data_IF_372234766413
#
_entry.id   IF_372234766413
#
_cell.length_a   1.000
_cell.length_b   1.000
_cell.length_c   1.000
_cell.angle_alpha   90.00
_cell.angle_beta   90.00
_cell.angle_gamma   90.00
#
_symmetry.space_group_name_H-M   'P 1'
#
loop_
_entity.id
_entity.type
_entity.pdbx_description
1 polymer ?
#
# COMPACT_ATOMS: atom_id res chain seq x y z
N UNK A 1 -6.13 14.18 5.23
CA UNK A 1 -6.21 12.96 5.69
C UNK A 1 -4.89 12.12 5.55
N UNK A 2 -3.97 12.78 4.69
CA UNK A 2 -2.90 12.23 4.86
C UNK A 2 -1.65 13.55 4.25
N UNK A 3 -1.81 14.04 5.16
CA UNK A 3 -0.57 15.49 4.54
C UNK A 3 0.96 15.04 4.14
N UNK A 4 1.20 14.39 4.42
CA UNK A 4 2.54 13.47 4.07
C UNK A 4 2.55 13.81 2.49
N UNK A 5 1.43 12.43 1.87
CA UNK A 5 1.63 12.04 0.67
C UNK A 5 1.39 13.30 -0.43
N UNK A 6 -0.03 14.00 0.33
CA UNK A 6 -0.35 15.26 -0.40
C UNK A 6 0.91 16.44 -0.56
N UNK A 7 1.94 16.80 0.47
CA UNK A 7 2.61 17.35 0.29
C UNK A 7 3.64 17.29 -0.44
N UNK A 8 4.15 15.56 -0.53
CA UNK A 8 5.25 15.15 -1.49
C UNK A 8 4.56 15.08 -2.99
N UNK A 9 3.53 14.85 -3.23
CA UNK A 9 3.11 14.79 -4.49
C UNK A 9 2.50 16.64 -5.43
N UNK A 10 2.93 17.60 -4.30
CA UNK A 10 2.35 18.43 -4.48
C UNK A 10 4.16 19.40 -4.43
N UNK A 11 5.17 18.95 -3.81
CA UNK A 11 6.30 19.44 -4.15
C UNK A 11 7.13 19.00 -5.27
N UNK A 12 6.44 17.67 -5.72
CA UNK A 12 7.10 17.27 -6.92
C UNK A 12 6.57 17.93 -8.24
N UNK A 13 4.90 17.77 -7.98
CA UNK A 13 4.15 18.59 -9.29
C UNK A 13 4.29 20.04 -9.55
N UNK A 14 5.15 20.89 -8.33
CA UNK A 14 5.74 22.08 -8.58
C UNK A 14 7.17 22.37 -8.69
N UNK A 15 7.97 20.81 -8.92
CA UNK A 15 9.25 20.96 -9.35
C UNK A 15 10.33 21.08 -8.59
N UNK A 16 9.79 21.01 -7.21
CA UNK A 16 10.80 20.19 -5.91
C UNK A 16 11.74 19.42 -5.97
N UNK A 17 12.72 19.20 -5.78
CA UNK A 17 13.38 18.04 -5.29
C UNK A 17 13.15 17.31 -4.40
N UNK A 18 12.77 15.79 -3.90
CA UNK A 18 13.13 15.29 -2.43
C UNK A 18 13.81 13.95 -2.72
N UNK A 19 14.78 14.56 -1.12
CA UNK A 19 15.89 13.00 -1.56
C UNK A 19 15.85 12.38 -0.07
N UNK A 20 16.32 10.93 -0.12
CA UNK A 20 16.15 10.18 0.94
C UNK A 20 17.41 11.01 1.87
N UNK A 21 17.18 10.68 3.04
CA UNK A 21 18.35 10.80 4.07
C UNK A 21 18.84 10.08 5.24
N UNK A 22 19.65 9.43 5.15
CA UNK A 22 19.84 8.17 5.72
C UNK A 22 19.97 8.00 7.07
N UNK A 23 20.50 9.28 7.66
CA UNK A 23 20.77 9.94 8.78
C UNK A 23 19.33 10.06 9.51
N UNK A 24 18.31 10.32 8.97
CA UNK A 24 16.80 11.37 9.69
C UNK A 24 15.80 9.93 9.76
N UNK A 25 16.29 9.70 10.99
CA UNK A 25 15.49 8.50 11.93
C UNK A 25 14.57 8.75 12.30
N UNK A 26 13.00 8.51 12.29
CA UNK A 26 12.27 8.68 13.07
C UNK A 26 11.63 7.00 13.43
N UNK A 27 10.88 7.08 14.61
CA UNK A 27 10.82 6.25 15.30
C UNK A 27 8.70 6.66 15.35
N UNK A 28 7.94 5.20 14.78
CA UNK A 28 6.92 5.70 14.94
C UNK A 28 6.16 3.92 15.24
N UNK A 29 4.98 4.70 16.30
CA UNK A 29 4.40 3.50 17.46
C UNK A 29 2.97 3.45 16.46
N UNK A 30 3.14 1.56 16.12
CA UNK A 30 1.91 1.37 14.96
C UNK A 30 1.12 1.01 15.53
N UNK A 31 -0.46 0.86 15.57
CA UNK A 31 -1.24 -0.06 16.10
C UNK A 31 -1.61 -1.15 15.88
N UNK A 32 -1.68 -1.72 17.37
CA UNK A 32 -1.68 -3.88 16.92
C UNK A 32 -3.39 -4.19 17.35
N UNK A 33 -4.18 -3.43 16.94
CA UNK A 33 -5.71 -3.66 17.38
C UNK A 33 -5.84 -3.95 16.01
N UNK A 34 -6.45 -4.89 15.07
CA UNK A 34 -6.87 -4.97 13.83
C UNK A 34 -8.10 -3.68 13.53
N UNK A 35 -9.15 -3.61 14.77
CA UNK A 35 -9.77 -2.40 14.43
C UNK A 35 -9.49 -1.13 13.70
N UNK A 36 -7.94 -0.67 14.59
CA UNK A 36 -7.56 0.60 14.76
C UNK A 36 -6.85 0.51 13.53
N UNK A 37 -6.09 -0.48 13.04
CA UNK A 37 -5.42 -0.96 11.76
C UNK A 37 -6.26 -0.88 10.94
N UNK A 38 -7.31 -1.20 10.77
CA UNK A 38 -8.14 -0.78 9.79
C UNK A 38 -9.17 0.13 9.55
N UNK A 39 -8.79 1.20 10.68
CA UNK A 39 -9.30 2.36 10.45
C UNK A 39 -8.68 3.13 9.63
N UNK A 40 -7.40 3.19 10.29
CA UNK A 40 -6.02 3.66 9.34
C UNK A 40 -5.80 3.72 8.31
N UNK A 41 -6.07 2.43 7.84
CA UNK A 41 -5.90 1.84 6.42
C UNK A 41 -6.78 2.42 5.32
N UNK A 42 -8.44 2.85 5.55
CA UNK A 42 -8.97 3.18 5.43
C UNK A 42 -9.00 4.74 5.05
N UNK A 43 -8.82 5.15 5.99
CA UNK A 43 -7.97 6.98 6.33
C UNK A 43 -6.75 6.92 5.21
N UNK A 44 -6.20 6.33 4.64
CA UNK A 44 -4.77 6.03 4.14
C UNK A 44 -5.42 6.01 2.56
N UNK A 45 -6.47 4.90 2.62
CA UNK A 45 -6.77 4.72 1.07
C UNK A 45 -7.59 5.82 0.23
N UNK A 46 -8.06 6.53 1.26
CA UNK A 46 -9.06 7.83 0.91
C UNK A 46 -8.19 9.10 0.66
N UNK A 47 -7.63 8.84 2.01
CA UNK A 47 -6.16 10.86 1.38
C UNK A 47 -5.49 10.13 0.63
N UNK A 48 -4.87 8.86 -0.49
CA UNK A 48 -4.22 8.90 -1.38
C UNK A 48 -4.81 9.10 -2.38
N UNK A 49 -6.50 8.39 -2.59
CA UNK A 49 -7.17 8.90 -3.46
C UNK A 49 -7.14 10.10 -3.89
N UNK A 50 -7.47 11.03 -2.59
CA UNK A 50 -7.67 12.57 -2.92
C UNK A 50 -6.87 13.42 -3.01
N UNK A 51 -5.73 12.81 -2.66
CA UNK A 51 -4.05 13.76 -3.57
C UNK A 51 -3.17 13.24 -4.62
N UNK A 52 -3.66 11.91 -5.06
CA UNK A 52 -3.72 11.55 -6.37
C UNK A 52 -4.83 12.57 -7.67
N UNK A 53 -5.88 12.60 -7.07
CA UNK A 53 -6.93 12.99 -8.01
C UNK A 53 -6.29 14.71 -7.87
N UNK A 54 -6.15 15.61 -6.75
CA UNK A 54 -5.52 16.78 -6.58
C UNK A 54 -4.53 17.01 -7.31
N UNK A 55 -3.64 16.21 -7.30
CA UNK A 55 -2.31 16.53 -8.30
C UNK A 55 -2.39 15.66 -9.66
N UNK A 56 -2.97 15.17 -10.21
CA UNK A 56 -2.95 14.29 -11.52
C UNK A 56 -2.59 14.98 -12.46
N UNK A 57 -3.19 15.76 -12.62
CA UNK A 57 -3.52 16.19 -13.87
C UNK A 57 -1.86 16.57 -13.88
N UNK A 58 -1.32 17.87 -13.19
CA UNK A 58 -0.05 18.39 -12.65
C UNK A 58 1.40 17.20 -13.31
N UNK A 59 0.98 16.12 -12.33
CA UNK A 59 2.07 14.99 -12.40
C UNK A 59 2.16 14.79 -14.13
N UNK A 60 0.69 14.04 -14.29
CA UNK A 60 0.73 13.73 -15.41
C UNK A 60 1.44 14.32 -16.63
N UNK A 61 1.17 15.78 -16.97
CA UNK A 61 2.06 16.63 -17.73
C UNK A 61 3.27 16.91 -17.08
N UNK A 62 3.40 16.38 -16.00
CA UNK A 62 5.19 16.95 -15.98
C UNK A 62 5.86 15.37 -16.55
N UNK A 63 4.99 14.36 -16.55
CA UNK A 63 6.23 13.63 -17.81
C UNK A 63 6.75 13.78 -18.55
N UNK A 64 6.05 14.79 -19.60
CA UNK A 64 6.27 15.23 -20.77
C UNK A 64 7.07 16.35 -20.49
N UNK A 65 7.81 16.92 -19.78
CA UNK A 65 8.40 18.28 -19.74
C UNK A 65 9.92 17.73 -20.10
N UNK A 66 10.75 18.23 -21.08
CA UNK A 66 12.06 18.20 -21.63
C UNK A 66 13.16 17.89 -20.17
N UNK A 67 12.88 18.49 -19.29
CA UNK A 67 14.01 18.30 -17.97
C UNK A 67 13.80 16.78 -17.38
N UNK A 68 14.95 16.89 -16.33
CA UNK A 68 15.19 15.59 -15.76
C UNK A 68 13.98 14.93 -14.43
N UNK A 69 13.23 16.34 -14.24
CA UNK A 69 12.19 15.91 -13.24
C UNK A 69 10.82 15.32 -13.91
N UNK A 70 10.86 14.90 -15.15
CA UNK A 70 10.19 13.98 -15.79
C UNK A 70 9.91 12.62 -15.06
N UNK A 71 10.95 11.84 -14.68
CA UNK A 71 11.09 10.67 -13.91
C UNK A 71 10.53 10.68 -12.87
N UNK A 72 10.54 11.80 -11.86
CA UNK A 72 10.01 12.06 -10.59
C UNK A 72 8.23 12.47 -10.74
N UNK A 73 7.77 13.20 -11.54
CA UNK A 73 6.62 13.18 -12.04
C UNK A 73 6.21 11.86 -12.37
N UNK A 74 6.92 10.60 -13.23
CA UNK A 74 6.55 9.63 -13.61
C UNK A 74 6.20 8.58 -12.47
N UNK A 75 7.14 8.67 -11.40
CA UNK A 75 7.41 7.85 -10.32
C UNK A 75 5.97 8.20 -9.31
N UNK A 76 5.86 9.51 -9.06
CA UNK A 76 4.94 10.03 -7.91
C UNK A 76 3.48 10.11 -8.66
N UNK A 77 3.51 9.93 -10.32
CA UNK A 77 2.04 9.39 -10.80
C UNK A 77 1.72 8.18 -10.59
N UNK A 78 2.95 7.01 -10.98
CA UNK A 78 2.28 6.01 -10.83
C UNK A 78 2.22 5.46 -9.07
N UNK A 79 3.49 5.80 -8.72
CA UNK A 79 2.69 5.60 -6.91
C UNK A 79 1.52 5.80 -6.15
N UNK A 80 0.87 7.07 -6.48
CA UNK A 80 -0.52 7.61 -5.76
C UNK A 80 -1.32 6.99 -6.82
N UNK A 81 -1.16 6.52 -7.96
CA UNK A 81 -2.18 5.93 -8.33
C UNK A 81 -3.01 4.99 -8.06
N UNK A 82 -4.18 4.64 -8.30
CA UNK A 82 -4.72 3.89 -7.27
C UNK A 82 -5.30 2.39 -8.07
N UNK A 83 -4.04 1.92 -8.01
CA UNK A 83 -4.36 0.58 -8.79
C UNK A 83 -5.13 -0.16 -8.48
N UNK A 84 -5.26 -0.60 -7.44
CA UNK A 84 -6.30 -1.36 -6.81
C UNK A 84 -7.68 -1.41 -7.18
N UNK A 85 -7.96 -0.42 -6.82
CA UNK A 85 -9.24 0.43 -7.61
C UNK A 85 -9.50 0.47 -8.97
N UNK A 86 -8.56 0.34 -9.94
CA UNK A 86 -8.29 0.41 -11.85
C UNK A 86 -8.26 -0.96 -12.00
N UNK A 87 -7.57 -1.93 -10.80
CA UNK A 87 -7.47 -3.36 -11.38
C UNK A 87 -8.53 -3.82 -11.02
N UNK A 88 -9.86 -3.76 -9.90
CA UNK A 88 -11.10 -3.95 -9.66
C UNK A 88 -11.51 -4.00 -10.71
N UNK A 89 -11.93 -2.37 -11.33
CA UNK A 89 -12.68 -1.52 -12.55
C UNK A 89 -12.49 -2.24 -13.64
N UNK A 90 -11.08 -2.95 -13.98
CA UNK A 90 -10.68 -4.29 -14.95
C UNK A 90 -11.29 -5.52 -15.29
N UNK A 91 -11.06 -5.89 -14.04
CA UNK A 91 -11.62 -6.96 -13.81
C UNK A 91 -13.22 -7.44 -13.88
N UNK A 92 -14.00 -6.27 -13.52
CA UNK A 92 -14.83 -6.21 -13.54
C UNK A 92 -16.09 -5.79 -15.54
N UNK A 93 -14.77 -5.67 -16.00
CA UNK A 93 -15.25 -5.41 -17.45
C UNK A 93 -15.54 -6.69 -18.10
N UNK A 94 -14.18 -7.35 -18.03
CA UNK A 94 -14.33 -8.69 -18.77
C UNK A 94 -15.57 -9.58 -18.86
N UNK A 95 -15.70 -9.78 -17.05
CA UNK A 95 -17.07 -10.54 -16.92
C UNK A 95 -18.00 -9.98 -17.70
N UNK A 96 -18.52 -8.16 -17.51
CA UNK A 96 -19.46 -7.58 -18.17
C UNK A 96 -19.44 -7.90 -19.79
N UNK A 97 -18.61 -8.12 -20.23
CA UNK A 97 -18.33 -7.86 -21.85
C UNK A 97 -19.03 -9.06 -21.85
N UNK A 98 -18.39 -10.35 -21.13
CA UNK A 98 -18.45 -11.71 -21.81
C UNK A 98 -20.75 -12.07 -21.32
N UNK A 99 -20.58 -11.27 -20.68
CA UNK A 99 -22.30 -11.25 -20.04
C UNK A 99 -22.86 -10.98 -21.31
N UNK A 100 -22.71 -9.69 -21.75
CA UNK A 100 -23.49 -8.53 -22.56
C UNK A 100 -23.18 -9.28 -24.51
N UNK A 101 -22.29 -9.86 -24.26
CA UNK A 101 -21.54 -10.79 -25.97
C UNK A 101 -21.69 -12.04 -25.58
N UNK A 102 -21.35 -12.94 -24.40
CA UNK A 102 -22.18 -14.20 -24.79
C UNK A 102 -23.80 -14.62 -24.55
N UNK A 103 -24.38 -13.38 -24.61
CA UNK A 103 -25.70 -14.00 -24.89
C UNK A 103 -26.07 -14.10 -26.73
N UNK A 104 -24.72 -13.64 -27.16
CA UNK A 104 -24.58 -13.90 -28.53
C UNK A 104 -23.70 -15.16 -28.80
N UNK A 105 -22.66 -15.91 -28.57
CA UNK A 105 -22.07 -17.00 -28.69
C UNK A 105 -21.00 -17.63 -27.92
N UNK A 106 -20.58 -17.09 -26.53
CA UNK A 106 -19.42 -17.76 -26.07
C UNK A 106 -20.34 -18.23 -24.44
N UNK A 107 -20.23 -19.76 -24.59
CA UNK A 107 -20.71 -20.07 -23.13
C UNK A 107 -19.19 -20.14 -22.48
N UNK A 108 -19.37 -18.77 -21.57
CA UNK A 108 -18.26 -18.76 -20.48
C UNK A 108 -18.80 -19.31 -19.15
N UNK A 109 -18.16 -20.83 -19.39
CA UNK A 109 -17.91 -21.88 -18.15
C UNK A 109 -18.10 -21.44 -16.96
N UNK A 110 -19.35 -20.78 -15.59
CA UNK A 110 -18.84 -20.74 -14.65
C UNK A 110 -17.51 -21.39 -13.75
N UNK A 111 -17.47 -22.42 -13.90
CA UNK A 111 -16.17 -23.12 -14.08
C UNK A 111 -14.79 -22.05 -14.38
N UNK A 112 -15.18 -21.67 -14.96
CA UNK A 112 -13.57 -21.14 -15.51
C UNK A 112 -12.98 -19.53 -15.15
N UNK A 113 -14.65 -18.96 -14.61
CA UNK A 113 -14.59 -17.70 -14.09
C UNK A 113 -14.07 -18.02 -12.83
N UNK A 114 -14.45 -19.10 -11.89
CA UNK A 114 -14.02 -19.18 -10.64
C UNK A 114 -12.17 -19.18 -10.70
N UNK A 115 -11.90 -20.51 -11.88
CA UNK A 115 -10.94 -20.68 -11.36
C UNK A 115 -9.85 -19.86 -12.24
N UNK A 116 -10.51 -18.79 -12.68
CA UNK A 116 -9.44 -17.29 -13.17
C UNK A 116 -9.32 -16.62 -11.74
N UNK A 117 -10.19 -16.60 -11.21
CA UNK A 117 -10.68 -15.74 -9.97
C UNK A 117 -9.34 -16.57 -9.09
N UNK A 118 -9.67 -17.57 -8.79
CA UNK A 118 -8.60 -18.57 -7.87
C UNK A 118 -7.43 -18.56 -8.18
N UNK A 119 -7.19 -18.19 -9.03
CA UNK A 119 -5.91 -18.46 -10.15
C UNK A 119 -4.78 -16.83 -9.75
N UNK A 120 -5.94 -16.03 -10.32
CA UNK A 120 -5.42 -14.60 -9.54
C UNK A 120 -5.02 -14.40 -7.82
N UNK A 121 -6.12 -14.63 -7.25
CA UNK A 121 -5.97 -14.17 -5.85
C UNK A 121 -4.49 -15.33 -5.36
N UNK A 122 -4.79 -16.63 -5.89
CA UNK A 122 -3.25 -17.53 -5.74
C UNK A 122 -1.74 -16.92 -5.87
N UNK A 123 -1.90 -16.51 -7.16
CA UNK A 123 -0.88 -15.67 -7.42
C UNK A 123 -0.62 -14.29 -6.91
N UNK A 124 -1.32 -13.47 -6.31
CA UNK A 124 -0.69 -12.14 -5.76
C UNK A 124 -0.79 -13.19 -4.39
N UNK A 125 -1.54 -13.76 -3.66
CA UNK A 125 -0.93 -14.64 -2.25
C UNK A 125 0.48 -14.69 -2.83
N UNK A 126 0.78 -15.69 -3.34
CA UNK A 126 2.56 -15.85 -3.47
C UNK A 126 3.08 -14.71 -3.82
N UNK A 127 2.77 -13.65 -4.56
CA UNK A 127 3.88 -12.20 -5.03
C UNK A 127 3.69 -11.81 -4.16
N UNK A 128 2.86 -11.35 -2.72
CA UNK A 128 3.18 -10.83 -1.29
C UNK A 128 4.21 -11.27 -0.41
N UNK A 129 4.01 -13.05 -0.86
CA UNK A 129 4.71 -13.85 0.17
C UNK A 129 6.47 -13.89 -0.25
N UNK A 130 6.36 -14.14 -1.51
CA UNK A 130 7.70 -13.33 -2.03
C UNK A 130 8.29 -12.38 -1.14
N UNK A 131 7.51 -10.89 -1.41
CA UNK A 131 7.91 -10.16 -1.24
C UNK A 131 8.46 -9.64 0.26
N UNK A 132 7.55 -10.69 0.76
CA UNK A 132 7.70 -10.44 2.47
C UNK A 132 8.45 -11.27 3.39
N UNK A 133 8.88 -12.67 2.47
CA UNK A 133 10.03 -13.13 2.78
C UNK A 133 11.41 -12.26 2.47
N UNK A 134 11.48 -11.72 1.12
CA UNK A 134 12.71 -10.78 0.65
C UNK A 134 12.82 -10.07 1.40
N UNK A 135 11.82 -9.22 2.56
CA UNK A 135 11.75 -7.63 3.03
C UNK A 135 12.89 -8.64 4.30
N UNK A 136 12.08 -9.58 5.22
CA UNK A 136 12.78 -10.39 6.00
C UNK A 136 13.93 -10.54 6.21
N UNK A 137 14.02 -11.33 4.90
CA UNK A 137 15.67 -11.72 5.14
C UNK A 137 16.66 -10.79 4.84
N UNK A 138 16.29 -9.68 4.19
CA UNK A 138 16.73 -8.37 4.04
C UNK A 138 17.14 -7.40 5.57
N UNK A 139 16.30 -7.53 5.98
CA UNK A 139 16.58 -6.59 7.63
C UNK A 139 16.14 -7.53 9.03
N UNK A 140 16.45 -8.74 8.41
CA UNK A 140 16.43 -9.94 9.98
C UNK A 140 17.11 -9.32 11.15
N UNK A 141 18.15 -8.79 10.87
CA UNK A 141 18.91 -8.49 11.69
C UNK A 141 18.48 -7.01 12.82
N UNK A 142 17.41 -6.40 12.20
CA UNK A 142 16.92 -5.15 12.84
C UNK A 142 15.26 -6.15 13.34
N UNK A 143 15.16 -7.20 13.02
CA UNK A 143 14.02 -7.60 13.51
C UNK A 143 14.19 -8.68 14.44
N UNK A 144 13.70 -8.31 15.78
CA UNK A 144 14.28 -8.92 17.19
C UNK A 144 12.67 -9.77 17.30
N UNK A 145 12.82 -11.00 16.39
CA UNK A 145 11.50 -11.62 16.90
C UNK A 145 12.37 -13.25 16.43
N UNK A 146 11.81 -14.12 17.40
CA UNK A 146 12.15 -15.55 17.17
C UNK A 146 11.60 -16.23 15.47
N UNK A 147 12.60 -17.47 15.04
CA UNK A 147 12.78 -17.77 13.60
C UNK A 147 11.09 -18.10 13.31
N UNK A 148 10.62 -18.97 14.41
CA UNK A 148 9.09 -19.29 14.40
C UNK A 148 7.91 -18.65 14.44
N UNK A 149 8.13 -17.23 14.78
CA UNK A 149 7.50 -16.33 14.83
C UNK A 149 7.39 -15.76 13.29
N UNK A 150 8.65 -15.27 12.92
CA UNK A 150 9.06 -14.84 12.16
C UNK A 150 7.92 -15.75 10.71
N UNK A 151 8.42 -16.90 10.68
CA UNK A 151 8.01 -17.65 9.46
C UNK A 151 6.42 -17.35 9.40
N UNK A 152 5.66 -17.57 10.58
CA UNK A 152 4.03 -16.78 10.47
C UNK A 152 3.82 -16.28 9.99
N UNK A 153 4.59 -15.06 10.47
CA UNK A 153 4.67 -13.59 9.72
C UNK A 153 4.40 -13.23 8.10
N UNK A 154 5.91 -14.20 8.20
CA UNK A 154 5.70 -13.90 6.67
C UNK A 154 4.40 -14.73 5.68
N UNK A 155 4.13 -16.19 6.22
CA UNK A 155 2.47 -16.73 5.85
C UNK A 155 1.76 -15.90 6.03
N UNK A 156 1.40 -15.05 6.54
CA UNK A 156 0.08 -14.48 7.37
C UNK A 156 0.27 -12.78 6.37
N UNK A 157 1.21 -12.71 6.17
CA UNK A 157 1.52 -10.75 5.79
C UNK A 157 0.55 -11.00 4.42
N UNK A 158 0.86 -11.90 3.57
CA UNK A 158 -0.03 -11.85 1.87
C UNK A 158 -1.77 -11.49 2.54
N UNK A 159 -2.11 -12.69 2.93
CA UNK A 159 -3.84 -12.30 3.81
C UNK A 159 -4.07 -10.62 4.30
N UNK A 160 -3.21 -9.96 5.15
CA UNK A 160 -3.19 -8.76 5.49
C UNK A 160 -3.46 -7.64 4.42
N UNK A 161 -2.14 -7.94 3.27
CA UNK A 161 -2.15 -6.87 2.08
C UNK A 161 -3.15 -7.20 1.36
N UNK A 162 -3.99 -8.44 1.28
CA UNK A 162 -5.51 -8.41 0.16
C UNK A 162 -6.78 -8.08 0.91
N UNK A 163 -6.58 -7.25 2.08
CA UNK A 163 -7.74 -7.01 2.95
C UNK A 163 -7.87 -4.79 1.97
N UNK A 164 -6.41 -5.29 1.41
CA UNK A 164 -6.35 -3.40 0.92
C UNK A 164 -7.59 -3.25 -0.11
N UNK A 165 -7.67 -4.43 -1.53
CA UNK A 165 -8.79 -4.14 -2.38
C UNK A 165 -9.79 -3.92 -1.58
N UNK A 166 -10.97 -4.63 -0.87
CA UNK A 166 -11.93 -4.22 0.01
C UNK A 166 -12.11 -2.88 0.85
N UNK A 167 -10.83 -2.29 1.35
CA UNK A 167 -10.75 -1.62 2.14
C UNK A 167 -10.56 -0.28 0.80
N UNK A 168 -10.32 -0.32 0.00
CA UNK A 168 -9.75 0.85 -1.20
C UNK A 168 -11.16 1.20 -1.58
N UNK A 169 -12.13 -0.34 -1.94
CA UNK A 169 -13.52 0.01 -2.19
C UNK A 169 -14.23 0.64 -1.54
N UNK A 170 -14.38 0.15 0.09
CA UNK A 170 -15.04 1.00 1.07
C UNK A 170 -14.58 2.21 1.21
N UNK A 171 -13.53 2.51 0.83
CA UNK A 171 -13.02 4.24 0.97
C UNK A 171 -13.47 5.08 -0.22
N UNK A 172 -14.30 4.04 -1.24
CA UNK A 172 -15.11 5.72 -1.86
C UNK A 172 -16.45 5.75 -1.59
N UNK A 173 -17.03 5.15 -0.35
CA UNK A 173 -18.24 4.92 -0.24
C UNK A 173 -18.34 5.68 1.32
N UNK A 174 -17.29 5.23 2.42
CA UNK A 174 -17.35 5.54 3.86
C UNK A 174 -16.86 7.07 3.67
N UNK A 175 -17.42 7.97 4.79
CA UNK A 175 -17.47 9.34 5.11
C UNK A 175 -16.20 9.03 6.60
N UNK A 176 -15.07 9.14 6.43
CA UNK A 176 -14.32 8.85 7.23
C UNK A 176 -13.77 10.11 7.92
N UNK A 177 -13.98 10.30 9.09
CA UNK A 177 -13.47 10.98 9.76
C UNK A 177 -12.12 10.91 10.87
N UNK A 178 -11.26 11.88 10.98
CA UNK A 178 -10.06 11.91 11.42
C UNK A 178 -10.24 12.02 12.84
N UNK A 179 -9.47 10.90 13.24
CA UNK A 179 -9.25 10.81 15.18
C UNK A 179 -7.98 9.99 15.22
N UNK A 180 -7.44 11.20 16.27
CA UNK A 180 -6.79 10.63 16.81
C UNK A 180 -5.89 8.93 17.19
N UNK A 181 -5.10 8.41 16.76
CA UNK A 181 -4.93 7.12 17.49
C UNK A 181 -4.19 7.31 18.95
N UNK A 182 -4.47 6.56 20.18
CA UNK A 182 -4.35 6.64 21.19
C UNK A 182 -2.72 6.32 21.43
N UNK A 183 -1.66 7.00 21.63
CA UNK A 183 -0.36 6.41 21.71
C UNK A 183 -0.45 5.77 23.17
N UNK A 184 -0.30 4.40 23.69
CA UNK A 184 -0.48 3.80 24.91
C UNK A 184 1.21 3.76 25.52
N UNK A 185 2.29 4.21 25.09
CA UNK A 185 3.52 3.87 24.96
C UNK A 185 4.25 4.84 24.81
N UNK A 186 4.30 6.03 25.97
CA UNK A 186 5.13 7.36 26.04
C UNK A 186 7.09 6.60 26.25
N UNK A 187 7.48 5.95 24.64
CA UNK A 187 8.91 5.51 25.16
C UNK A 187 9.52 6.95 24.89
N UNK A 188 10.70 7.26 25.36
CA UNK A 188 11.55 7.84 25.34
C UNK A 188 12.74 7.57 23.97
N UNK A 189 13.48 8.24 23.57
CA UNK A 189 14.45 7.79 22.40
C UNK A 189 15.59 7.46 22.80
N UNK A 190 16.18 8.18 23.99
CA UNK A 190 16.88 7.76 24.91
C UNK A 190 17.17 6.11 25.24
N UNK A 191 15.96 5.46 25.69
CA UNK A 191 15.55 3.95 26.11
C UNK A 191 15.54 3.24 24.78
N UNK A 192 14.63 3.75 23.57
CA UNK A 192 15.23 3.00 22.03
C UNK A 192 16.67 2.53 22.26
N UNK A 193 17.78 3.44 21.92
CA UNK A 193 18.93 3.53 22.02
C UNK A 193 19.36 2.33 22.80
N UNK A 194 19.04 2.39 24.12
CA UNK A 194 19.98 1.98 25.38
C UNK A 194 19.06 0.10 25.13
N UNK A 195 17.84 0.02 24.01
CA UNK A 195 17.59 -1.54 23.98
C UNK A 195 18.21 -1.98 22.97
N UNK A 196 18.76 -0.64 21.80
CA UNK A 196 19.24 -1.28 20.51
C UNK A 196 20.53 -2.14 20.77
N UNK A 197 21.35 -1.10 21.85
CA UNK A 197 22.73 -1.07 22.06
C UNK A 197 22.58 -2.98 23.24
N UNK A 198 21.74 -2.78 23.83
CA UNK A 198 21.56 -3.93 24.42
C UNK A 198 21.84 -5.42 23.62
N UNK A 199 20.95 -5.28 22.56
CA UNK A 199 20.38 -6.73 21.67
C UNK A 199 21.68 -6.51 20.79
N UNK A 200 22.01 -5.23 20.56
CA UNK A 200 23.56 -5.61 19.67
C UNK A 200 24.42 -6.31 20.47
N UNK A 201 24.63 -6.82 21.57
CA UNK A 201 25.74 -7.33 22.67
C UNK A 201 25.84 -8.63 22.99
N UNK A 202 24.04 -9.34 22.17
CA UNK A 202 23.84 -10.68 22.54
C UNK A 202 23.85 -11.25 21.15
#
# INVERSE_FOLDING_TARGET
LTEDTQFTLNAIADGKKIVFCEDAIFYDEQPYQLKVMIRQRLRWAKGRLFSFLSCARKLFFGIFRKDSRKFECYDMFFYAFPKALFSAILSLIYPITTLILGTFSVQTDFFSVISKLLGTLLSSYFGFLLIGAISVFRERDKIHCPAGKMLIYILTFPLFDLTGLPIAIASLFMRIKWKPIKHDKAIKIEDIHKQENKNAKN
#
